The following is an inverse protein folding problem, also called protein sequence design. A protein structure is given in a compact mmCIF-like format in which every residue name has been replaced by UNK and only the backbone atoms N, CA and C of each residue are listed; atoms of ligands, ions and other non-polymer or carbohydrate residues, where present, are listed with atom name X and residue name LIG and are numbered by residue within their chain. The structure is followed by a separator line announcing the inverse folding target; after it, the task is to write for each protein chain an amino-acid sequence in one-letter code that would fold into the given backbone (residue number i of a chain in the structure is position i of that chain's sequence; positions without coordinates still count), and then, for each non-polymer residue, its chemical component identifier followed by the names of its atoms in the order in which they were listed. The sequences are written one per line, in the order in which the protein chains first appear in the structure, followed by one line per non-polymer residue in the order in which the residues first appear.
data_IF_856779779323
#
_entry.id   IF_856779779323
#
_cell.length_a   1.000
_cell.length_b   1.000
_cell.length_c   1.000
_cell.angle_alpha   90.00
_cell.angle_beta   90.00
_cell.angle_gamma   90.00
#
_symmetry.space_group_name_H-M   'P 1'
#
loop_
_entity.id
_entity.type
_entity.pdbx_description
1 polymer ?
#
# COMPACT_ATOMS: atom_id res chain seq x y z
N UNK A 1 -16.40 -5.97 14.59
CA UNK A 1 -15.45 -7.08 13.76
C UNK A 1 -14.46 -5.95 13.45
N UNK A 2 -12.85 -6.12 13.48
CA UNK A 2 -11.74 -5.25 12.56
C UNK A 2 -11.83 -5.24 11.67
N UNK A 3 -12.12 -4.20 10.70
CA UNK A 3 -11.82 -4.18 9.41
C UNK A 3 -10.47 -3.98 9.45
N UNK A 4 -9.98 -4.91 8.43
CA UNK A 4 -8.25 -5.10 8.23
C UNK A 4 -8.11 -4.21 7.06
N UNK A 5 -6.65 -3.28 7.30
CA UNK A 5 -6.39 -2.11 6.84
C UNK A 5 -5.29 -2.26 5.93
N UNK A 6 -5.11 -2.54 4.71
CA UNK A 6 -4.14 -2.64 3.64
C UNK A 6 -3.51 -1.15 3.13
N UNK A 7 -2.59 -1.17 2.87
CA UNK A 7 -1.61 -0.48 1.78
C UNK A 7 -1.23 -1.05 0.78
N UNK A 8 -1.87 -0.27 -0.53
CA UNK A 8 -1.48 -0.75 -1.84
C UNK A 8 -0.41 0.10 -2.11
N UNK A 9 0.51 0.13 -2.92
CA UNK A 9 1.80 0.46 -3.30
C UNK A 9 2.11 0.50 -4.84
N UNK A 10 1.67 1.26 -5.79
CA UNK A 10 2.06 0.92 -6.93
C UNK A 10 1.97 2.49 -7.84
N UNK A 11 2.98 2.33 -8.77
CA UNK A 11 2.95 3.51 -9.81
C UNK A 11 2.35 3.72 -10.71
N UNK A 12 1.53 2.75 -10.79
CA UNK A 12 0.73 2.55 -12.09
C UNK A 12 -0.77 2.87 -11.25
N UNK A 13 -1.44 4.25 -11.62
CA UNK A 13 -2.72 4.73 -10.96
C UNK A 13 -3.79 3.65 -12.03
N UNK A 14 -3.67 3.03 -12.69
CA UNK A 14 -4.77 1.69 -13.00
C UNK A 14 -4.84 1.04 -12.24
N UNK A 15 -3.58 0.05 -11.88
CA UNK A 15 -3.53 -0.67 -11.08
C UNK A 15 -4.38 -0.62 -9.55
N UNK A 16 -3.24 0.07 -9.02
CA UNK A 16 -3.54 0.57 -7.83
C UNK A 16 -5.32 0.90 -7.47
N UNK A 17 -5.82 1.63 -8.63
CA UNK A 17 -7.13 2.08 -8.94
C UNK A 17 -7.90 0.08 -8.66
N UNK A 18 -7.91 0.15 -9.26
CA UNK A 18 -8.30 -1.13 -9.60
C UNK A 18 -8.16 -2.57 -8.18
N UNK A 19 -7.45 -2.27 -7.43
CA UNK A 19 -6.76 -3.01 -6.83
C UNK A 19 -7.41 -2.46 -5.38
N UNK A 20 -7.64 -0.90 -5.33
CA UNK A 20 -8.59 -0.66 -4.26
C UNK A 20 -10.03 -0.66 -4.32
N UNK A 21 -10.24 -0.74 -5.44
CA UNK A 21 -11.63 -1.20 -5.69
C UNK A 21 -12.14 -2.69 -5.31
N UNK A 22 -11.22 -3.31 -5.66
CA UNK A 22 -11.70 -4.80 -5.21
C UNK A 22 -11.24 -5.27 -3.71
N UNK A 23 -10.64 -4.83 -3.37
CA UNK A 23 -10.28 -4.90 -1.51
C UNK A 23 -11.27 -4.06 -0.86
N UNK A 24 -11.97 -3.06 -1.27
CA UNK A 24 -12.83 -2.28 -0.89
C UNK A 24 -14.32 -3.06 -0.68
N UNK A 25 -14.50 -3.65 -2.22
CA UNK A 25 -15.74 -4.18 -1.96
C UNK A 25 -15.70 -5.36 -1.38
N UNK A 26 -14.65 -6.11 -1.04
CA UNK A 26 -13.80 -7.40 -0.21
C UNK A 26 -14.69 -7.31 1.27
N UNK A 27 -14.56 -5.38 1.52
CA UNK A 27 -15.07 -5.24 3.26
C UNK A 27 -13.66 -4.71 4.11
N UNK A 28 -12.57 -4.73 3.15
CA UNK A 28 -11.71 -3.91 3.58
C UNK A 28 -11.51 -2.57 3.52
N UNK A 29 -10.59 -2.15 4.63
CA UNK A 29 -10.12 -0.90 4.53
C UNK A 29 -8.67 -0.56 3.85
N UNK A 30 -8.52 0.38 2.73
CA UNK A 30 -7.33 0.43 1.65
C UNK A 30 -7.03 2.35 2.21
N UNK A 31 -5.66 1.95 2.05
CA UNK A 31 -4.55 3.48 1.72
C UNK A 31 -3.67 3.13 0.42
N UNK A 32 -3.44 4.19 0.04
CA UNK A 32 -3.02 4.36 -1.45
C UNK A 32 -1.41 4.97 -1.35
N UNK A 33 -0.08 4.63 -1.67
CA UNK A 33 0.56 5.29 -2.08
C UNK A 33 0.92 4.78 -3.55
N UNK A 34 1.49 5.90 -4.28
CA UNK A 34 2.01 5.66 -5.40
C UNK A 34 3.32 5.86 -5.62
N UNK A 35 4.44 5.87 -4.63
CA UNK A 35 5.85 5.44 -4.44
C UNK A 35 6.66 5.00 -2.79
N UNK A 36 7.38 4.52 -2.39
CA UNK A 36 7.91 4.25 -1.73
C UNK A 36 7.64 5.05 -0.18
N UNK A 37 8.20 6.39 -0.53
CA UNK A 37 7.84 7.29 0.03
C UNK A 37 7.21 7.73 1.09
N UNK A 38 5.81 8.20 0.20
CA UNK A 38 3.84 7.94 0.81
C UNK A 38 3.93 6.93 1.17
N UNK A 39 4.25 5.65 1.42
CA UNK A 39 3.98 4.34 1.61
C UNK A 39 4.88 3.97 2.98
N UNK A 40 6.04 4.77 3.47
CA UNK A 40 6.77 5.00 4.13
C UNK A 40 6.05 6.36 5.17
N UNK A 41 5.94 7.22 4.91
CA UNK A 41 4.67 8.19 5.65
C UNK A 41 3.34 7.83 5.94
N UNK A 42 2.79 6.84 4.96
CA UNK A 42 1.85 6.26 5.84
C UNK A 42 2.07 5.25 6.74
N UNK A 43 2.90 4.18 6.75
CA UNK A 43 3.41 3.38 7.52
C UNK A 43 3.35 3.99 9.18
N UNK A 44 4.22 4.77 9.11
CA UNK A 44 4.15 5.93 10.07
C UNK A 44 3.28 6.64 11.00
N UNK A 45 2.27 6.90 10.08
CA UNK A 45 0.85 7.46 10.39
C UNK A 45 -0.58 6.72 10.89
N UNK A 46 -0.41 5.23 10.41
CA UNK A 46 -1.30 4.38 10.74
C UNK A 46 -1.05 2.92 10.75
N UNK A 47 -1.74 2.45 11.54
CA UNK A 47 -1.62 0.87 11.46
C UNK A 47 -2.18 0.57 10.67
N UNK A 48 -1.02 -0.48 9.78
CA UNK A 48 -1.83 -1.64 8.86
C UNK A 48 -1.64 -3.00 9.00
N UNK A 49 -2.38 -3.82 8.43
CA UNK A 49 -2.64 -5.38 8.71
C UNK A 49 -1.47 -5.87 7.60
N UNK A 50 -1.34 -5.48 6.37
CA UNK A 50 -0.57 -6.21 5.19
C UNK A 50 -0.08 -4.76 3.98
N UNK A 51 0.73 -5.01 3.66
CA UNK A 51 1.36 -3.96 3.02
C UNK A 51 1.29 -5.12 0.98
N UNK A 52 0.54 -4.58 0.25
CA UNK A 52 0.81 -4.91 -0.97
C UNK A 52 1.34 -4.05 -1.85
N UNK A 53 2.81 -4.35 -2.37
CA UNK A 53 3.54 -3.43 -2.94
C UNK A 53 4.11 -3.61 -4.51
N UNK A 54 4.15 -3.01 -5.15
CA UNK A 54 5.10 -3.24 -6.94
C UNK A 54 6.87 -3.56 -6.42
N UNK A 55 7.39 -4.54 -7.04
CA UNK A 55 8.23 -5.03 -6.88
C UNK A 55 9.35 -4.22 -8.42
N UNK A 56 8.56 -3.73 -9.00
CA UNK A 56 9.17 -2.86 -10.28
C UNK A 56 8.48 -1.34 -10.52
N UNK A 57 8.62 -0.97 -9.48
CA UNK A 57 8.28 0.57 -10.05
C UNK A 57 9.62 1.83 -9.89
N UNK A 58 9.30 2.91 -11.00
CA UNK A 58 10.62 3.76 -11.03
C UNK A 58 10.71 4.22 -9.86
N UNK A 59 12.09 4.10 -9.10
CA UNK A 59 12.38 5.31 -8.27
C UNK A 59 12.71 4.70 -6.95
N UNK A 60 12.37 5.19 -5.37
CA UNK A 60 12.31 4.42 -4.60
C UNK A 60 11.68 3.00 -3.80
N UNK A 61 12.79 2.02 -4.11
CA UNK A 61 11.98 0.51 -4.45
C UNK A 61 11.10 0.34 -3.35
N UNK A 62 10.20 -0.64 -3.39
CA UNK A 62 8.94 -1.44 -2.93
C UNK A 62 9.94 -2.04 -1.57
N UNK A 63 11.54 -2.57 -1.31
CA UNK A 63 12.10 -3.08 -0.56
C UNK A 63 12.97 -2.19 0.25
N UNK A 64 12.47 -0.54 0.27
CA UNK A 64 12.88 0.86 1.21
C UNK A 64 11.77 0.19 2.07
N UNK A 65 10.51 0.19 1.61
CA UNK A 65 9.05 -0.18 2.64
C UNK A 65 9.27 -1.46 3.35
N UNK A 66 9.93 -2.48 2.82
CA UNK A 66 9.80 -3.80 3.51
C UNK A 66 11.16 -3.69 4.65
N UNK A 67 12.20 -2.72 4.11
CA UNK A 67 13.26 -2.47 5.49
C UNK A 67 12.89 -1.63 6.46
N UNK A 68 11.87 -0.45 6.47
CA UNK A 68 11.38 0.18 7.25
C UNK A 68 10.28 -0.62 8.37
N UNK A 69 9.96 -1.43 7.58
CA UNK A 69 8.56 -2.68 8.40
C UNK A 69 9.34 -3.34 9.06
N UNK A 70 9.41 -2.82 11.02
CA UNK A 70 10.62 -4.06 11.57
C UNK A 70 9.23 -4.12 12.77
#
# INVERSE_FOLDING_TARGET
MQHRKILIVDDEPIARDNLDHILKKDGYTTLLAEDGQQAIDILRQEEVDLVLTDLRMKGRDGMAVLADTK
#
